data_IF_870055306373
#
_entry.id   IF_870055306373
#
_cell.length_a   1.000
_cell.length_b   1.000
_cell.length_c   1.000
_cell.angle_alpha   90.00
_cell.angle_beta   90.00
_cell.angle_gamma   90.00
#
_symmetry.space_group_name_H-M   'P 1'
#
loop_
_entity.id
_entity.type
_entity.pdbx_description
1 polymer ?
#
# COMPACT_ATOMS: atom_id res chain seq x y z
N UNK A 1 16.12 -17.48 -14.01
CA UNK A 1 14.11 -17.49 -13.55
C UNK A 1 13.97 -17.30 -14.30
N UNK A 2 13.71 -16.75 -15.60
CA UNK A 2 12.38 -16.71 -16.71
C UNK A 2 11.93 -17.55 -17.59
N UNK A 3 12.45 -18.57 -17.73
CA UNK A 3 12.43 -19.84 -17.97
C UNK A 3 11.03 -20.61 -17.30
N UNK A 4 11.53 -20.23 -15.49
CA UNK A 4 10.35 -21.09 -14.65
C UNK A 4 9.37 -20.04 -14.38
N UNK A 5 9.25 -18.77 -15.04
CA UNK A 5 8.42 -18.32 -15.04
C UNK A 5 7.20 -18.72 -16.04
N UNK A 6 7.70 -18.91 -16.94
CA UNK A 6 7.16 -19.42 -18.49
C UNK A 6 6.47 -20.61 -17.90
N UNK A 7 7.08 -21.30 -17.78
CA UNK A 7 6.25 -22.66 -17.41
C UNK A 7 5.33 -22.26 -16.24
N UNK A 8 5.70 -21.39 -15.17
CA UNK A 8 4.44 -21.25 -14.67
C UNK A 8 2.66 -21.03 -15.24
N UNK A 9 3.11 -20.05 -16.27
CA UNK A 9 2.09 -19.74 -16.97
C UNK A 9 1.62 -20.30 -17.91
N UNK A 10 2.23 -21.43 -18.48
CA UNK A 10 1.80 -22.48 -19.26
C UNK A 10 1.09 -23.55 -18.13
N UNK A 11 1.65 -23.39 -16.76
CA UNK A 11 0.67 -24.23 -15.60
C UNK A 11 -0.25 -23.55 -15.72
N UNK A 12 -0.73 -22.97 -15.02
CA UNK A 12 -1.58 -21.76 -14.67
C UNK A 12 -3.01 -21.99 -15.99
N UNK A 13 -2.23 -21.74 -17.47
CA UNK A 13 -3.30 -21.97 -18.80
C UNK A 13 -4.03 -23.68 -18.61
N UNK A 14 -3.32 -24.71 -17.84
CA UNK A 14 -3.19 -25.93 -18.27
C UNK A 14 -5.01 -26.32 -17.19
N UNK A 15 -4.85 -25.30 -15.82
CA UNK A 15 -5.26 -25.57 -14.79
C UNK A 15 -6.84 -24.52 -15.48
N UNK A 16 -6.74 -23.52 -15.89
CA UNK A 16 -7.74 -23.18 -16.60
C UNK A 16 -8.40 -24.09 -17.37
N UNK A 17 -7.55 -25.15 -18.36
CA UNK A 17 -8.44 -25.63 -19.49
C UNK A 17 -8.94 -26.79 -18.23
N UNK A 18 -8.35 -27.39 -17.28
CA UNK A 18 -8.38 -28.45 -16.65
C UNK A 18 -9.84 -28.25 -15.51
N UNK A 19 -10.06 -27.19 -15.44
CA UNK A 19 -11.20 -26.69 -14.62
C UNK A 19 -12.75 -26.60 -15.80
N UNK A 20 -12.37 -26.16 -16.83
CA UNK A 20 -12.84 -25.83 -17.98
C UNK A 20 -13.74 -26.64 -18.72
N UNK A 21 -13.16 -27.97 -18.34
CA UNK A 21 -13.72 -29.84 -19.08
C UNK A 21 -13.52 -30.18 -17.51
N UNK A 22 -13.92 -29.95 -16.82
CA UNK A 22 -13.94 -30.57 -15.01
C UNK A 22 -13.04 -32.25 -15.39
N UNK A 23 -11.64 -32.01 -15.41
CA UNK A 23 -10.94 -32.59 -15.90
C UNK A 23 -10.23 -32.97 -14.32
N UNK A 24 -11.07 -33.04 -13.33
CA UNK A 24 -10.18 -33.46 -11.74
C UNK A 24 -8.56 -33.86 -11.84
N UNK A 25 -8.93 -35.34 -12.68
CA UNK A 25 -7.47 -35.60 -12.48
C UNK A 25 -6.18 -34.84 -13.10
N UNK A 26 -6.32 -34.39 -14.32
CA UNK A 26 -5.56 -33.26 -14.98
C UNK A 26 -5.23 -31.92 -14.00
N UNK A 27 -6.24 -31.94 -13.45
CA UNK A 27 -6.00 -30.65 -12.32
C UNK A 27 -5.26 -30.70 -11.38
N UNK A 28 -5.24 -31.76 -10.41
CA UNK A 28 -4.59 -32.28 -9.70
C UNK A 28 -3.17 -32.38 -9.93
N UNK A 29 -2.71 -33.30 -11.27
CA UNK A 29 -1.68 -33.18 -11.71
C UNK A 29 -1.08 -32.01 -12.13
N UNK A 30 -1.97 -31.11 -12.85
CA UNK A 30 -0.94 -29.77 -12.51
C UNK A 30 -0.53 -29.01 -11.72
N UNK A 31 -1.55 -29.11 -10.54
CA UNK A 31 -1.24 -28.14 -8.92
C UNK A 31 0.00 -29.18 -9.02
N UNK A 32 0.29 -30.28 -8.67
CA UNK A 32 1.55 -31.28 -7.93
C UNK A 32 2.70 -30.71 -9.10
N UNK A 33 3.04 -30.06 -10.44
CA UNK A 33 3.51 -29.53 -10.94
C UNK A 33 4.06 -28.16 -10.61
N UNK A 34 3.27 -27.18 -10.38
CA UNK A 34 3.16 -26.14 -10.34
C UNK A 34 3.73 -25.95 -8.49
N UNK A 35 3.64 -27.00 -7.88
CA UNK A 35 4.32 -26.83 -6.63
C UNK A 35 5.78 -27.07 -7.01
N UNK A 36 5.98 -27.76 -7.65
CA UNK A 36 7.32 -28.57 -7.92
C UNK A 36 7.89 -27.38 -8.68
N UNK A 37 7.67 -26.65 -9.36
CA UNK A 37 7.68 -25.37 -9.80
C UNK A 37 8.32 -24.20 -8.94
N UNK A 38 7.11 -24.02 -7.71
CA UNK A 38 7.56 -23.27 -7.01
C UNK A 38 8.29 -23.23 -6.34
N UNK A 39 8.74 -25.00 -5.49
CA UNK A 39 9.81 -24.90 -4.73
C UNK A 39 11.22 -25.10 -5.39
N UNK A 40 11.44 -25.37 -6.72
CA UNK A 40 12.30 -24.80 -7.37
C UNK A 40 12.98 -23.73 -7.53
N UNK A 41 11.64 -22.69 -7.60
CA UNK A 41 11.59 -21.04 -7.44
C UNK A 41 12.64 -20.61 -6.25
N UNK A 42 12.07 -21.01 -5.15
CA UNK A 42 12.07 -20.66 -3.40
C UNK A 42 13.79 -20.82 -3.73
N UNK A 43 14.21 -22.40 -4.18
CA UNK A 43 15.58 -22.62 -4.17
C UNK A 43 16.64 -21.86 -4.96
N UNK A 44 16.10 -21.69 -6.13
CA UNK A 44 16.97 -20.87 -7.23
C UNK A 44 17.00 -19.18 -6.49
N UNK A 45 15.97 -18.55 -5.80
CA UNK A 45 16.17 -17.73 -5.38
C UNK A 45 16.57 -17.25 -4.26
N UNK A 46 17.04 -18.04 -3.03
CA UNK A 46 17.42 -18.85 -2.20
C UNK A 46 19.08 -18.29 -2.47
N UNK A 47 19.65 -19.26 -3.98
CA UNK A 47 21.05 -19.61 -4.49
C UNK A 47 21.45 -18.54 -4.82
N UNK A 48 20.75 -17.36 -5.50
CA UNK A 48 20.99 -16.46 -6.13
C UNK A 48 21.29 -15.25 -4.90
N UNK A 49 20.28 -15.30 -4.39
CA UNK A 49 20.63 -13.38 -3.45
C UNK A 49 21.52 -14.03 -1.93
N UNK A 50 21.77 -14.51 -2.10
CA UNK A 50 22.65 -15.45 -0.63
C UNK A 50 21.78 -14.96 0.97
N UNK A 51 20.59 -14.86 0.77
CA UNK A 51 19.85 -14.83 1.73
C UNK A 51 19.28 -16.22 2.02
N UNK A 52 19.44 -16.53 2.60
CA UNK A 52 18.91 -17.68 3.31
C UNK A 52 17.61 -17.01 3.79
N UNK A 53 16.42 -17.35 3.42
CA UNK A 53 14.84 -17.08 3.37
C UNK A 53 14.11 -17.59 4.22
N UNK A 54 15.06 -16.93 5.97
CA UNK A 54 14.28 -16.75 6.91
C UNK A 54 13.36 -15.88 6.50
N UNK A 55 12.01 -16.30 6.78
CA UNK A 55 11.07 -14.97 6.88
C UNK A 55 11.63 -14.36 8.15
N UNK A 56 11.87 -13.36 7.90
CA UNK A 56 12.55 -13.16 8.74
C UNK A 56 11.14 -12.49 9.56
N UNK A 57 10.60 -12.80 10.87
CA UNK A 57 9.49 -12.70 12.27
C UNK A 57 9.72 -11.09 11.78
N UNK A 58 8.82 -10.50 11.11
CA UNK A 58 8.47 -9.01 11.20
C UNK A 58 8.52 -8.73 12.62
N UNK A 59 9.69 -7.62 13.05
CA UNK A 59 9.52 -7.09 14.48
C UNK A 59 8.17 -6.81 15.00
N UNK A 60 7.63 -6.98 15.80
CA UNK A 60 6.02 -6.08 16.64
C UNK A 60 6.76 -4.49 16.91
N UNK A 61 6.32 -3.80 16.27
CA UNK A 61 6.76 -2.61 16.67
C UNK A 61 5.89 -2.12 18.02
N UNK A 62 6.34 -1.53 18.86
CA UNK A 62 5.51 -1.01 19.94
C UNK A 62 5.09 0.00 19.87
N UNK A 63 3.94 0.39 20.01
CA UNK A 63 2.83 1.35 19.33
C UNK A 63 1.62 1.13 19.93
N UNK A 64 0.87 2.62 19.70
CA UNK A 64 -0.37 2.77 20.86
C UNK A 64 -1.29 3.54 19.67
N UNK A 65 -2.73 3.24 19.57
CA UNK A 65 -3.74 3.66 18.45
C UNK A 65 -4.02 5.39 19.41
N UNK A 66 -3.79 6.52 18.92
CA UNK A 66 -3.90 8.14 20.34
C UNK A 66 -5.11 8.23 19.66
N UNK A 67 -5.89 8.02 18.72
CA UNK A 67 -7.14 8.75 17.80
C UNK A 67 -7.64 8.14 16.39
N UNK A 68 -8.61 8.17 16.32
CA UNK A 68 -8.82 8.03 14.72
C UNK A 68 -9.47 9.44 14.58
N UNK A 69 -9.16 9.28 12.95
CA UNK A 69 -10.00 10.82 12.73
C UNK A 69 -10.29 10.65 11.18
N UNK A 70 -11.37 11.61 10.77
CA UNK A 70 -11.74 11.34 9.73
C UNK A 70 -10.60 12.10 8.38
N UNK A 71 -10.54 11.66 7.09
CA UNK A 71 -9.90 12.06 5.97
C UNK A 71 -10.08 11.95 4.97
N UNK A 72 -10.42 13.06 3.77
CA UNK A 72 -10.65 12.72 2.94
C UNK A 72 -9.61 12.66 2.03
N UNK A 73 -9.63 11.56 0.57
CA UNK A 73 -8.58 11.03 0.02
C UNK A 73 -9.08 10.63 -1.61
N UNK A 74 -8.21 10.70 -2.36
CA UNK A 74 -7.64 10.73 -3.56
C UNK A 74 -7.56 9.41 -4.04
N UNK A 75 -8.55 8.43 -4.38
CA UNK A 75 -8.40 6.80 -4.59
C UNK A 75 -7.42 6.49 -5.79
N UNK A 76 -6.39 5.73 -5.99
CA UNK A 76 -5.89 4.80 -6.90
C UNK A 76 -6.64 4.03 -7.75
N UNK A 77 -6.17 4.48 -8.92
CA UNK A 77 -7.40 3.32 -9.91
C UNK A 77 -6.76 2.76 -10.38
N UNK A 78 -5.44 2.28 -10.59
CA UNK A 78 -4.45 1.27 -11.47
C UNK A 78 -4.00 0.35 -10.45
N UNK A 79 -3.62 -0.66 -10.82
CA UNK A 79 -2.78 -1.74 -9.93
C UNK A 79 -1.39 -1.50 -9.54
N UNK A 80 -0.48 -1.10 -10.89
CA UNK A 80 0.69 -0.97 -10.74
C UNK A 80 1.23 0.90 -10.61
N UNK A 81 1.53 1.63 -9.62
CA UNK A 81 1.13 2.65 -9.46
C UNK A 81 3.14 3.22 -10.33
N UNK A 82 3.63 2.70 -10.09
CA UNK A 82 4.74 3.07 -10.86
C UNK A 82 5.49 2.38 -12.61
N UNK A 83 4.10 2.38 -12.91
CA UNK A 83 3.96 2.24 -14.28
C UNK A 83 3.61 3.63 -15.00
N UNK A 84 4.68 3.90 -15.84
CA UNK A 84 4.49 4.84 -16.96
C UNK A 84 4.60 6.42 -16.44
N UNK A 85 3.56 6.85 -16.46
CA UNK A 85 3.45 8.75 -16.09
C UNK A 85 2.23 8.87 -14.47
N UNK A 86 1.89 7.48 -14.76
CA UNK A 86 0.63 7.68 -13.57
C UNK A 86 0.63 8.80 -12.36
N UNK A 87 1.76 8.06 -11.81
CA UNK A 87 2.08 8.99 -10.34
C UNK A 87 2.44 10.85 -10.81
N UNK A 88 3.03 11.13 -12.07
CA UNK A 88 2.56 12.58 -12.26
C UNK A 88 1.41 13.08 -13.01
N UNK A 89 0.61 12.10 -13.14
CA UNK A 89 -0.69 12.76 -13.99
C UNK A 89 -1.21 12.59 -12.60
N UNK A 90 -1.67 11.74 -11.57
CA UNK A 90 -2.07 12.08 -10.63
C UNK A 90 -1.99 12.63 -9.86
N UNK A 91 -0.19 13.54 -9.92
CA UNK A 91 -0.38 14.40 -8.50
C UNK A 91 -0.55 15.73 -9.36
N UNK A 92 -0.88 15.62 -10.90
CA UNK A 92 -0.99 16.87 -11.42
C UNK A 92 -3.14 17.25 -11.50
N UNK A 93 -3.20 16.09 -11.93
CA UNK A 93 -5.13 15.97 -10.76
C UNK A 93 -5.09 16.16 -9.49
N UNK A 94 -4.59 15.99 -8.75
CA UNK A 94 -4.81 15.83 -6.96
C UNK A 94 -4.43 17.27 -7.12
N UNK A 95 -3.41 18.31 -7.69
CA UNK A 95 -3.47 19.65 -7.25
C UNK A 95 -4.63 20.23 -8.15
N UNK A 96 -4.64 19.81 -9.39
CA UNK A 96 -5.98 20.51 -10.10
C UNK A 96 -7.08 20.31 -8.91
N UNK A 97 -7.55 19.62 -7.89
CA UNK A 97 -9.09 19.10 -7.83
C UNK A 97 -8.78 19.86 -6.72
N UNK A 98 -7.74 19.77 -5.93
CA UNK A 98 -7.65 20.51 -4.64
C UNK A 98 -7.67 21.72 -4.87
N UNK A 99 -6.93 22.68 -6.08
CA UNK A 99 -7.40 23.93 -6.40
C UNK A 99 -8.91 24.36 -6.66
N UNK A 100 -9.02 23.81 -7.35
CA UNK A 100 -10.83 23.66 -7.91
C UNK A 100 -11.48 23.87 -6.60
N UNK A 101 -11.72 22.91 -5.86
CA UNK A 101 -12.18 23.11 -4.19
C UNK A 101 -11.54 24.07 -3.01
N UNK A 102 -10.60 24.70 -3.48
CA UNK A 102 -10.03 25.46 -2.53
C UNK A 102 -9.18 24.84 -1.25
N UNK A 103 -8.79 23.80 -1.51
CA UNK A 103 -8.52 23.05 -0.43
C UNK A 103 -6.62 22.62 -0.22
N UNK A 104 -6.44 23.71 -1.42
CA UNK A 104 -5.08 23.37 -1.92
C UNK A 104 -3.82 23.50 -0.85
N UNK A 105 -4.40 24.77 -0.22
CA UNK A 105 -3.42 25.73 0.71
C UNK A 105 -3.24 24.46 2.34
N UNK A 106 -4.47 24.35 2.85
CA UNK A 106 -5.03 23.71 3.57
C UNK A 106 -4.50 21.88 3.67
N UNK A 107 -4.35 21.49 2.69
CA UNK A 107 -3.75 20.55 2.26
C UNK A 107 -1.78 20.28 2.35
N UNK A 108 -1.64 21.17 1.88
CA UNK A 108 0.08 22.06 1.65
C UNK A 108 0.04 22.05 2.96
N UNK A 109 -0.37 23.13 4.11
CA UNK A 109 -0.07 23.27 5.42
C UNK A 109 0.05 21.95 6.07
N UNK A 110 -1.07 21.31 5.87
CA UNK A 110 -0.93 19.49 6.76
C UNK A 110 -0.03 19.29 6.28
N UNK A 111 0.68 18.70 5.37
CA UNK A 111 1.60 17.85 4.70
C UNK A 111 2.82 18.61 5.05
N UNK A 112 2.89 19.58 5.11
CA UNK A 112 4.36 20.54 5.14
C UNK A 112 4.52 20.13 7.38
N UNK A 113 3.66 19.88 7.68
CA UNK A 113 4.15 20.08 9.52
C UNK A 113 4.07 18.43 9.45
N UNK A 114 4.28 17.65 8.18
CA UNK A 114 4.35 16.15 8.32
C UNK A 114 5.05 15.55 7.43
N UNK A 115 6.46 15.42 8.09
CA UNK A 115 7.36 15.12 6.64
C UNK A 115 6.62 13.67 6.44
N UNK A 116 6.70 13.05 5.13
CA UNK A 116 6.39 11.47 4.84
C UNK A 116 7.82 10.96 4.66
N UNK A 117 7.77 9.49 5.37
CA UNK A 117 8.70 8.32 5.18
C UNK A 117 8.42 7.45 4.12
N UNK A 118 7.48 7.04 4.40
CA UNK A 118 6.68 6.01 3.53
C UNK A 118 5.16 5.57 3.64
N UNK A 119 4.39 5.36 2.31
CA UNK A 119 3.21 5.04 1.96
C UNK A 119 2.76 4.43 0.78
N UNK A 120 1.47 4.73 0.39
CA UNK A 120 0.50 3.71 -0.12
C UNK A 120 -0.23 5.03 -0.51
N UNK A 121 -0.70 5.96 0.11
CA UNK A 121 -1.50 6.76 0.06
C UNK A 121 -0.64 8.07 -0.36
N UNK A 122 -1.60 8.83 -1.50
CA UNK A 122 0.02 9.64 -2.58
C UNK A 122 -1.14 11.63 -2.47
N UNK A 123 -2.65 11.22 -1.75
CA UNK A 123 -3.46 12.41 -1.73
C UNK A 123 -4.54 12.23 -0.49
N UNK A 124 -4.60 12.68 0.43
CA UNK A 124 -5.56 13.00 1.76
C UNK A 124 -5.10 14.34 2.71
N UNK A 125 -6.16 14.00 3.29
CA UNK A 125 -6.17 15.59 4.17
C UNK A 125 -7.05 15.66 5.39
N UNK A 126 -6.81 15.75 6.25
CA UNK A 126 -7.99 15.67 7.49
C UNK A 126 -9.13 16.33 7.00
N UNK A 127 -10.42 15.81 7.61
CA UNK A 127 -11.69 16.87 6.96
C UNK A 127 -12.01 17.86 8.25
N UNK A 128 -11.67 18.18 8.95
CA UNK A 128 -11.85 19.51 9.70
C UNK A 128 -10.87 20.76 9.34
N UNK A 129 -9.87 20.06 8.73
CA UNK A 129 -9.49 21.06 7.73
C UNK A 129 -9.82 21.81 6.75
N UNK A 130 -10.96 21.48 5.96
CA UNK A 130 -11.67 21.81 4.95
C UNK A 130 -12.93 22.12 5.09
N UNK A 131 -13.48 23.21 4.63
CA UNK A 131 -14.84 23.46 4.08
C UNK A 131 -16.21 22.90 3.72
N UNK A 132 -16.88 22.52 4.48
CA UNK A 132 -17.68 21.96 3.96
C UNK A 132 -18.20 21.56 2.07
N UNK A 133 -18.58 23.30 2.07
CA UNK A 133 -18.32 23.61 0.44
C UNK A 133 -17.53 22.75 -0.41
N UNK A 134 -16.16 22.81 0.24
CA UNK A 134 -15.13 21.90 -0.30
C UNK A 134 -14.95 21.04 -0.65
N UNK A 135 -15.20 20.46 0.46
CA UNK A 135 -15.61 18.53 0.61
C UNK A 135 -17.03 18.41 -0.41
N UNK A 136 -18.10 18.83 -0.51
CA UNK A 136 -18.64 18.76 -1.74
C UNK A 136 -18.11 18.53 -2.44
N UNK A 137 -17.45 19.49 -3.57
CA UNK A 137 -16.69 19.56 -4.22
C UNK A 137 -15.91 18.58 -4.73
N UNK A 138 -15.23 18.02 -3.76
CA UNK A 138 -14.22 17.18 -4.01
C UNK A 138 -15.15 15.80 -3.68
N UNK A 139 -15.75 15.23 -3.06
CA UNK A 139 -17.00 14.43 -3.48
C UNK A 139 -16.97 14.35 -4.88
N UNK A 140 -18.07 15.02 -5.14
CA UNK A 140 -17.91 15.00 -6.65
C UNK A 140 -17.50 14.96 -7.68
N UNK A 141 -15.66 15.48 -7.71
CA UNK A 141 -14.39 14.84 -8.61
C UNK A 141 -13.94 13.66 -7.70
N UNK A 142 -15.14 12.81 -6.80
CA UNK A 142 -14.35 11.35 -6.98
C UNK A 142 -13.61 11.17 -5.79
N UNK A 143 -13.25 12.16 -4.48
CA UNK A 143 -12.73 12.09 -3.57
C UNK A 143 -12.96 11.69 -2.66
N UNK A 144 -12.67 10.74 -1.61
CA UNK A 144 -13.31 9.99 -0.81
C UNK A 144 -13.37 10.36 0.92
N UNK A 145 -14.29 9.89 1.63
CA UNK A 145 -14.35 9.94 3.29
C UNK A 145 -13.47 9.02 3.82
N UNK A 146 -12.88 8.91 4.48
CA UNK A 146 -11.93 7.61 5.04
C UNK A 146 -11.62 7.66 6.66
N UNK A 147 -12.05 6.82 7.51
CA UNK A 147 -11.25 6.34 8.84
C UNK A 147 -10.04 6.23 8.60
N UNK A 148 -9.39 6.89 9.50
CA UNK A 148 -7.46 6.90 9.78
C UNK A 148 -7.16 6.99 11.20
N UNK A 149 -6.94 5.83 11.32
CA UNK A 149 -6.44 5.33 12.83
C UNK A 149 -4.85 6.33 12.88
N UNK A 150 -4.59 7.00 13.84
CA UNK A 150 -3.50 7.80 14.35
C UNK A 150 -2.74 7.02 15.05
N UNK A 151 -1.45 6.01 15.08
CA UNK A 151 -0.76 5.19 15.62
C UNK A 151 0.09 5.99 15.71
N UNK A 152 1.08 6.15 17.08
CA UNK A 152 1.98 6.27 17.57
C UNK A 152 2.74 5.22 18.14
N UNK A 153 4.37 5.81 17.41
CA UNK A 153 5.21 4.62 17.47
C UNK A 153 6.00 5.26 18.93
N UNK A 154 5.92 4.09 19.80
CA UNK A 154 6.28 3.88 21.43
C UNK A 154 7.64 3.58 21.45
N UNK A 155 8.88 4.29 21.54
CA UNK A 155 10.42 4.35 21.90
C UNK A 155 11.21 4.55 20.78
N UNK A 156 12.55 4.63 20.86
CA UNK A 156 13.17 5.09 20.12
C UNK A 156 13.73 4.00 19.62
N UNK A 157 13.75 2.77 19.41
CA UNK A 157 14.48 1.28 19.27
C UNK A 157 14.49 0.80 18.39
N UNK A 158 13.10 1.52 17.67
CA UNK A 158 12.93 0.55 16.22
C UNK A 158 12.99 1.57 15.04
N UNK A 159 14.23 1.02 14.27
CA UNK A 159 14.43 1.48 13.21
C UNK A 159 13.32 2.05 12.23
N UNK A 160 13.37 2.77 11.05
CA UNK A 160 12.34 3.22 9.87
C UNK A 160 12.49 1.84 9.26
N UNK A 161 13.04 0.95 9.18
CA UNK A 161 12.89 -0.20 7.91
C UNK A 161 12.21 -0.83 9.31
N UNK A 162 12.10 -1.06 10.25
CA UNK A 162 11.32 -2.35 10.88
C UNK A 162 10.23 -1.84 10.61
N UNK A 163 10.05 -0.04 11.22
CA UNK A 163 8.53 0.19 10.83
C UNK A 163 7.66 0.02 9.61
N UNK A 164 8.65 0.48 8.33
CA UNK A 164 7.94 0.12 7.35
C UNK A 164 7.52 -1.24 6.81
N UNK A 165 8.39 -2.42 7.43
CA UNK A 165 8.14 -3.96 7.39
C UNK A 165 7.02 -4.34 7.77
N UNK A 166 6.73 -3.89 8.95
CA UNK A 166 5.69 -3.84 9.87
C UNK A 166 4.49 -3.61 9.05
N UNK A 167 4.36 -2.38 8.51
CA UNK A 167 3.03 -1.68 8.11
C UNK A 167 3.09 -2.53 6.56
N UNK A 168 3.85 -2.93 5.64
CA UNK A 168 4.21 -3.76 4.61
C UNK A 168 3.13 -4.74 4.74
N UNK A 169 3.26 -5.56 6.02
CA UNK A 169 2.84 -6.96 6.44
C UNK A 169 1.60 -7.12 6.70
N UNK A 170 1.26 -6.11 7.89
CA UNK A 170 -0.16 -5.74 8.58
C UNK A 170 -0.97 -4.69 8.07
N UNK A 171 -0.52 -3.78 7.09
CA UNK A 171 -1.60 -2.48 6.96
C UNK A 171 -1.99 -2.42 5.50
N UNK A 172 -3.12 -2.58 5.05
CA UNK A 172 -3.20 -2.62 3.25
C UNK A 172 -2.99 -1.01 2.84
N UNK A 173 -3.26 -0.05 4.08
CA UNK A 173 -3.13 1.85 3.30
C UNK A 173 -2.62 2.33 4.56
N UNK A 174 -1.73 2.65 4.35
CA UNK A 174 -1.05 3.44 5.38
C UNK A 174 -0.46 4.83 4.98
N UNK A 175 0.25 5.51 5.97
CA UNK A 175 1.29 6.60 5.68
C UNK A 175 2.32 6.60 7.12
N UNK A 176 3.46 6.42 6.37
CA UNK A 176 4.41 6.91 8.11
C UNK A 176 5.40 8.07 8.31
N UNK A 177 4.92 9.14 8.58
CA UNK A 177 5.47 10.73 8.76
C UNK A 177 5.73 10.85 10.34
N UNK A 178 6.65 11.33 9.93
CA UNK A 178 7.41 11.99 10.94
C UNK A 178 6.84 13.56 11.59
N UNK A 179 6.19 13.82 12.61
CA UNK A 179 5.41 14.99 13.04
C UNK A 179 6.34 16.51 13.00
N UNK A 180 6.69 17.22 12.76
CA UNK A 180 8.15 18.39 12.52
C UNK A 180 7.88 18.60 14.16
N UNK A 181 7.19 19.17 14.84
CA UNK A 181 6.14 20.13 16.49
C UNK A 181 6.88 18.95 17.36
N UNK A 182 7.09 17.69 17.39
CA UNK A 182 7.02 16.87 18.58
C UNK A 182 8.47 15.45 18.00
N UNK A 183 8.97 15.56 16.50
CA UNK A 183 9.57 14.89 16.45
C UNK A 183 9.13 13.31 16.70
N UNK A 184 7.58 13.31 16.43
CA UNK A 184 7.18 11.75 16.72
C UNK A 184 6.99 11.01 15.47
N UNK A 185 7.24 9.86 15.48
CA UNK A 185 6.62 9.02 14.36
C UNK A 185 5.37 8.12 14.87
N UNK A 186 4.30 8.88 13.33
CA UNK A 186 3.36 8.60 13.51
C UNK A 186 3.13 7.88 12.52
N UNK A 187 2.27 6.20 12.62
CA UNK A 187 1.41 5.92 11.14
C UNK A 187 -0.04 5.96 10.93
N UNK A 188 -0.16 6.61 9.96
CA UNK A 188 -1.83 6.85 9.26
C UNK A 188 -2.21 5.47 8.61
N UNK A 189 -3.29 4.72 9.22
CA UNK A 189 -3.80 4.04 8.66
C UNK A 189 -4.80 3.87 8.08
N UNK A 190 -5.32 3.73 6.87
CA UNK A 190 -6.81 4.16 6.24
C UNK A 190 -7.72 3.01 6.11
N UNK A 191 -8.36 3.11 7.03
CA UNK A 191 -9.49 1.83 6.89
C UNK A 191 -10.46 1.63 5.93
N UNK A 192 -9.75 1.57 4.50
CA UNK A 192 -10.22 1.50 3.12
C UNK A 192 -11.09 -0.19 3.22
N UNK A 193 -11.84 0.03 2.42
CA UNK A 193 -13.00 -1.16 2.13
C UNK A 193 -12.85 -1.45 0.72
#
# INVERSE_FOLDING_TARGET
MQNKIYEMRKILFLLEQSILYCETDKFYKEIGKMETVIDDLKESFAKETNCSVEFKEVKNINKKILNTIEFVYKPITVLNVFEGNYLENFSNERTEQLSIARAINNHNEFWKQHTTIHGNIYGSVPIELISSESLEILYKLGWKKIKTNIIEIRGSKDSSQDIVDYCDKYLDYYIIVLEESTKTRLILEYLIK
#
